data_IF_296582556020
#
_entry.id   IF_296582556020
#
_cell.length_a   1.000
_cell.length_b   1.000
_cell.length_c   1.000
_cell.angle_alpha   90.00
_cell.angle_beta   90.00
_cell.angle_gamma   90.00
#
_symmetry.space_group_name_H-M   'P 1'
#
loop_
_entity.id
_entity.type
_entity.pdbx_description
1 polymer ?
#
# COMPACT_ATOMS: atom_id res chain seq x y z
N UNK A 1 -11.68 -7.61 18.85
CA UNK A 1 -12.33 -7.45 17.29
C UNK A 1 -12.30 -6.07 16.24
N UNK A 2 -12.12 -5.39 16.76
CA UNK A 2 -12.49 -3.80 16.27
C UNK A 2 -12.06 -3.67 14.44
N UNK A 3 -10.74 -4.01 14.45
CA UNK A 3 -9.97 -3.56 13.50
C UNK A 3 -10.52 -4.30 12.21
N UNK A 4 -11.36 -4.78 11.82
CA UNK A 4 -11.52 -5.97 10.80
C UNK A 4 -12.38 -5.12 10.21
N UNK A 5 -13.37 -4.02 10.40
CA UNK A 5 -13.71 -3.18 9.52
C UNK A 5 -13.37 -1.69 9.07
N UNK A 6 -12.28 -1.17 9.85
CA UNK A 6 -11.40 -0.41 9.27
C UNK A 6 -10.34 -0.16 8.19
N UNK A 7 -10.31 0.74 7.65
CA UNK A 7 -9.11 0.78 6.28
C UNK A 7 -8.78 2.22 7.08
N UNK A 8 -7.13 2.32 6.49
CA UNK A 8 -6.35 3.42 7.20
C UNK A 8 -6.04 3.94 5.52
N UNK A 9 -6.44 5.45 5.29
CA UNK A 9 -6.18 5.90 3.95
C UNK A 9 -5.30 7.33 4.47
N UNK A 10 -4.02 7.20 3.48
CA UNK A 10 -3.34 8.47 3.65
C UNK A 10 -2.86 9.24 2.25
N UNK A 11 -2.43 10.54 2.56
CA UNK A 11 -2.72 11.47 1.59
C UNK A 11 -3.76 12.14 1.22
N UNK A 12 -4.77 12.16 1.69
CA UNK A 12 -6.42 12.93 1.90
C UNK A 12 -5.66 14.35 2.45
N UNK A 13 -5.48 15.07 1.41
CA UNK A 13 -5.05 16.65 1.97
C UNK A 13 -6.32 17.16 3.25
N UNK A 14 -6.43 18.45 4.26
CA UNK A 14 -6.71 18.16 5.00
C UNK A 14 -6.49 19.18 6.74
N UNK A 15 -7.15 19.43 7.11
CA UNK A 15 -7.04 20.11 8.78
C UNK A 15 -6.71 18.94 9.79
N UNK A 16 -6.10 18.95 10.57
CA UNK A 16 -6.48 18.09 11.85
C UNK A 16 -7.33 18.64 13.05
N UNK A 17 -8.01 20.05 12.86
CA UNK A 17 -9.23 20.61 12.92
C UNK A 17 -10.04 20.56 12.42
N UNK A 18 -10.02 19.61 10.96
CA UNK A 18 -11.44 19.51 10.37
C UNK A 18 -12.58 18.75 11.69
N UNK A 19 -13.93 19.22 11.27
CA UNK A 19 -14.99 18.08 11.58
C UNK A 19 -14.90 16.19 11.07
N UNK A 20 -15.50 15.94 11.66
CA UNK A 20 -15.58 14.08 11.63
C UNK A 20 -16.50 14.90 9.95
N UNK A 21 -17.38 15.31 10.02
CA UNK A 21 -18.16 15.48 8.40
C UNK A 21 -17.20 16.53 7.24
N UNK A 22 -16.71 17.11 7.53
CA UNK A 22 -15.69 17.64 6.58
C UNK A 22 -15.08 16.27 6.00
N UNK A 23 -14.39 15.65 6.84
CA UNK A 23 -13.80 14.95 6.68
C UNK A 23 -13.96 13.57 5.93
N UNK A 24 -15.40 13.18 6.46
CA UNK A 24 -16.52 12.00 5.49
C UNK A 24 -16.03 12.63 4.34
N UNK A 25 -17.12 13.59 3.85
CA UNK A 25 -16.62 14.11 2.66
C UNK A 25 -15.55 14.27 1.59
N UNK A 26 -14.66 14.10 2.50
CA UNK A 26 -13.19 14.53 2.14
C UNK A 26 -13.05 12.92 1.51
N UNK A 27 -12.96 12.15 2.12
CA UNK A 27 -12.98 10.66 2.06
C UNK A 27 -13.91 10.05 1.05
N UNK A 28 -15.35 10.72 0.77
CA UNK A 28 -16.03 10.07 -0.12
C UNK A 28 -16.06 10.45 -1.33
N UNK A 29 -15.57 11.70 -1.15
CA UNK A 29 -15.08 12.59 -3.00
C UNK A 29 -13.70 11.92 -2.85
N UNK A 30 -13.02 11.19 -2.59
CA UNK A 30 -11.68 10.53 -2.72
C UNK A 30 -11.80 9.34 -3.62
N UNK A 31 -12.62 8.83 -2.77
CA UNK A 31 -13.08 7.60 -3.86
C UNK A 31 -14.02 7.42 -4.52
N UNK A 32 -14.55 8.29 -5.13
CA UNK A 32 -15.01 9.08 -6.49
C UNK A 32 -13.85 9.24 -7.48
N UNK A 33 -13.02 10.61 -6.59
CA UNK A 33 -11.89 10.64 -7.97
C UNK A 33 -11.19 10.03 -7.38
N UNK A 34 -10.86 9.31 -7.02
CA UNK A 34 -8.87 9.14 -6.92
C UNK A 34 -9.00 7.45 -7.15
N UNK A 35 -9.88 6.73 -6.92
CA UNK A 35 -10.16 5.36 -6.88
C UNK A 35 -11.13 5.25 -8.03
N UNK A 36 -11.90 6.09 -8.36
CA UNK A 36 -12.87 5.70 -9.63
C UNK A 36 -13.90 4.73 -9.20
N UNK A 37 -14.31 5.08 -7.99
CA UNK A 37 -15.90 4.11 -7.54
C UNK A 37 -16.87 4.96 -7.92
N UNK A 38 -17.73 4.41 -8.24
CA UNK A 38 -18.99 4.72 -8.91
C UNK A 38 -19.85 5.47 -7.51
N UNK A 39 -20.34 6.73 -7.71
CA UNK A 39 -20.71 7.64 -6.74
C UNK A 39 -22.02 6.90 -6.11
N UNK A 40 -23.30 5.93 -6.81
CA UNK A 40 -24.29 5.26 -6.40
C UNK A 40 -23.63 4.61 -5.40
N UNK A 41 -22.65 3.49 -5.39
CA UNK A 41 -22.19 2.65 -4.32
C UNK A 41 -21.24 3.14 -3.27
N UNK A 42 -20.70 4.62 -3.58
CA UNK A 42 -20.34 5.50 -2.29
C UNK A 42 -21.39 5.77 -1.56
N UNK A 43 -22.92 6.71 -2.28
CA UNK A 43 -23.60 7.22 -1.16
C UNK A 43 -24.54 6.25 -0.89
N UNK A 44 -24.05 4.83 -1.21
CA UNK A 44 -24.92 3.85 -0.31
C UNK A 44 -24.07 3.60 1.11
N UNK A 45 -22.52 3.60 0.75
CA UNK A 45 -21.90 2.80 2.10
C UNK A 45 -21.90 3.80 3.41
N UNK A 46 -22.17 2.79 4.41
CA UNK A 46 -21.98 3.66 5.52
C UNK A 46 -21.05 3.62 6.54
N UNK A 47 -20.67 4.86 6.79
CA UNK A 47 -19.33 5.32 7.62
C UNK A 47 -19.95 5.45 9.00
N UNK A 48 -19.06 4.12 9.69
CA UNK A 48 -19.92 3.98 11.08
C UNK A 48 -18.90 5.50 12.36
N UNK A 49 -17.51 5.70 11.70
CA UNK A 49 -16.83 6.61 12.10
C UNK A 49 -15.57 7.00 11.28
N UNK A 50 -15.20 7.91 11.11
CA UNK A 50 -13.88 8.77 10.22
C UNK A 50 -13.39 9.60 11.28
N UNK A 51 -12.34 9.24 11.45
CA UNK A 51 -11.42 10.08 12.40
C UNK A 51 -10.02 10.47 11.52
N UNK A 52 -9.10 11.42 11.24
CA UNK A 52 -8.13 12.14 10.90
C UNK A 52 -7.41 11.91 12.61
N UNK A 53 -6.42 10.94 12.30
CA UNK A 53 -5.40 11.16 13.38
C UNK A 53 -4.52 12.51 13.72
N UNK A 54 -4.23 12.67 14.86
CA UNK A 54 -3.35 13.64 15.55
C UNK A 54 -1.79 13.77 14.71
N UNK A 55 -1.19 15.12 14.53
CA UNK A 55 -0.27 15.30 13.49
C UNK A 55 0.58 14.79 13.52
N UNK A 56 1.27 14.08 12.25
CA UNK A 56 2.71 14.27 11.69
C UNK A 56 2.62 15.37 10.36
N UNK A 57 3.74 15.26 9.59
CA UNK A 57 3.84 16.21 8.18
C UNK A 57 2.70 15.44 7.58
N UNK A 58 2.07 16.94 7.05
CA UNK A 58 1.11 17.06 6.07
C UNK A 58 0.94 16.10 5.06
N UNK A 59 2.14 15.66 4.60
CA UNK A 59 1.67 14.72 3.34
C UNK A 59 1.49 13.12 4.13
N UNK A 60 1.17 12.95 5.17
CA UNK A 60 1.36 11.54 6.21
C UNK A 60 0.26 11.79 6.58
N UNK A 61 -0.55 12.71 7.02
CA UNK A 61 -1.62 12.37 7.80
C UNK A 61 -2.44 10.91 7.47
N UNK A 62 -3.52 10.75 8.27
CA UNK A 62 -3.83 9.34 8.62
C UNK A 62 -5.01 9.22 9.09
N UNK A 63 -6.24 9.06 8.31
CA UNK A 63 -7.30 9.21 8.11
C UNK A 63 -7.79 7.37 8.29
N UNK A 64 -8.65 7.47 9.57
CA UNK A 64 -9.44 6.02 9.38
C UNK A 64 -10.39 5.82 9.58
N UNK A 65 -11.20 5.19 8.70
CA UNK A 65 -12.65 4.96 8.22
C UNK A 65 -12.90 3.59 8.62
N UNK A 66 -13.77 3.91 9.56
CA UNK A 66 -14.88 2.63 9.93
C UNK A 66 -15.73 2.15 8.81
N UNK A 67 -16.16 1.33 8.26
CA UNK A 67 -17.23 0.98 7.46
C UNK A 67 -18.41 -0.32 8.46
N UNK A 68 -19.45 0.40 8.39
CA UNK A 68 -20.56 -0.63 8.67
C UNK A 68 -20.57 -1.97 8.18
N UNK A 69 -20.28 -2.00 7.17
CA UNK A 69 -20.05 -3.79 5.86
C UNK A 69 -18.89 -4.09 5.69
N UNK A 70 -18.41 -5.17 5.85
CA UNK A 70 -17.22 -6.06 5.34
C UNK A 70 -17.67 -5.76 3.47
N UNK A 71 -18.37 -6.12 2.97
CA UNK A 71 -18.28 -5.98 1.65
C UNK A 71 -18.15 -4.58 1.03
N UNK A 72 -18.24 -3.58 1.74
CA UNK A 72 -18.17 -2.09 1.04
C UNK A 72 -16.98 -2.09 1.68
N UNK A 73 -16.08 -2.64 2.72
CA UNK A 73 -14.66 -2.40 2.94
C UNK A 73 -13.98 -3.29 1.61
N UNK A 74 -14.35 -4.16 1.34
CA UNK A 74 -13.89 -4.93 0.03
C UNK A 74 -13.60 -4.61 -1.09
N UNK A 75 -15.13 -3.79 -1.31
CA UNK A 75 -15.24 -3.00 -2.97
C UNK A 75 -13.89 -1.84 -3.08
N UNK A 76 -13.61 -1.46 -1.58
CA UNK A 76 -13.01 -0.53 -1.55
C UNK A 76 -11.50 -0.65 -1.54
N UNK A 77 -11.20 -1.72 -1.18
CA UNK A 77 -9.66 -2.77 -1.05
C UNK A 77 -9.18 -3.39 -2.32
N UNK A 78 -11.00 -3.77 -3.09
CA UNK A 78 -10.22 -4.36 -5.20
C UNK A 78 -9.74 -3.06 -5.45
N UNK A 79 -10.70 -1.97 -5.57
CA UNK A 79 -10.14 -1.13 -6.00
C UNK A 79 -8.64 -0.53 -5.92
N UNK A 80 -8.17 -0.05 -4.26
CA UNK A 80 -7.11 -0.20 -4.41
C UNK A 80 -6.26 -0.85 -4.88
N UNK A 81 -6.67 -2.03 -5.18
CA UNK A 81 -5.70 -3.20 -5.67
C UNK A 81 -4.49 -2.52 -7.21
N UNK A 82 -5.26 -1.82 -8.03
CA UNK A 82 -4.83 -0.95 -9.20
C UNK A 82 -4.08 0.51 -9.07
N UNK A 83 -3.49 0.81 -7.84
CA UNK A 83 -2.85 1.96 -7.80
C UNK A 83 -1.99 2.21 -8.92
N UNK A 84 -2.08 3.62 -9.48
CA UNK A 84 -0.93 4.25 -10.63
C UNK A 84 0.09 4.42 -9.45
N UNK A 85 1.54 3.88 -9.75
CA UNK A 85 2.51 4.38 -9.19
C UNK A 85 3.02 5.91 -9.70
N UNK A 86 3.02 6.49 -8.45
CA UNK A 86 2.91 8.27 -8.55
C UNK A 86 1.64 8.78 -7.67
N UNK A 87 0.68 8.15 -7.83
CA UNK A 87 -0.82 8.74 -7.31
C UNK A 87 -0.59 9.75 -5.88
N UNK A 88 0.20 9.24 -4.98
CA UNK A 88 0.47 10.61 -3.67
C UNK A 88 -0.54 9.56 -2.67
N UNK A 89 -1.18 8.95 -3.10
CA UNK A 89 -2.00 8.38 -1.84
C UNK A 89 -1.94 6.86 -1.27
N UNK A 90 -2.57 6.67 -0.15
CA UNK A 90 -2.56 5.30 -0.14
C UNK A 90 -3.64 4.59 0.58
N UNK A 91 -4.56 3.52 0.38
CA UNK A 91 -5.55 3.15 1.25
C UNK A 91 -4.92 1.70 1.80
N UNK A 92 -5.12 1.25 3.32
CA UNK A 92 -4.45 -0.13 3.15
C UNK A 92 -5.32 -0.70 4.92
N UNK A 93 -6.04 -2.15 4.65
CA UNK A 93 -6.48 -2.42 5.81
C UNK A 93 -5.93 -2.39 7.04
N UNK A 94 -6.71 -1.62 7.79
CA UNK A 94 -6.37 -1.70 9.68
C UNK A 94 -5.80 -3.07 9.87
N UNK A 95 -4.50 -3.66 10.16
CA UNK A 95 -3.94 -4.99 10.39
C UNK A 95 -3.81 -4.49 12.19
N UNK A 96 -3.76 -5.90 12.71
CA UNK A 96 -3.44 -5.93 14.09
C UNK A 96 -1.65 -5.74 14.15
N UNK A 97 -1.09 -5.45 14.72
CA UNK A 97 0.55 -4.76 14.90
C UNK A 97 1.34 -6.48 14.49
N UNK A 98 0.91 -7.62 14.68
CA UNK A 98 1.66 -8.60 14.52
C UNK A 98 1.25 -9.06 13.05
N UNK A 99 0.42 -9.10 12.31
CA UNK A 99 -0.15 -8.92 11.27
C UNK A 99 0.86 -8.04 10.23
N UNK A 100 0.52 -7.02 10.90
CA UNK A 100 1.28 -5.69 10.18
C UNK A 100 2.86 -5.52 9.50
N UNK A 101 3.36 -6.59 10.99
CA UNK A 101 5.21 -6.95 10.79
C UNK A 101 5.13 -8.00 10.23
N UNK A 102 4.44 -9.26 9.77
CA UNK A 102 4.57 -9.89 9.20
C UNK A 102 4.62 -9.73 7.85
N UNK A 103 3.11 -8.99 7.38
CA UNK A 103 3.30 -8.05 5.72
C UNK A 103 4.65 -7.06 5.42
N UNK A 104 5.20 -6.29 6.54
CA UNK A 104 7.01 -5.98 6.40
C UNK A 104 7.73 -7.13 6.17
N UNK A 105 7.57 -7.83 6.64
CA UNK A 105 8.80 -9.01 6.70
C UNK A 105 8.63 -9.87 5.66
N UNK A 106 7.50 -10.49 5.47
CA UNK A 106 7.26 -10.55 3.95
C UNK A 106 7.55 -9.89 2.43
N UNK A 107 7.50 -8.96 3.00
CA UNK A 107 7.70 -8.14 1.75
C UNK A 107 9.50 -7.98 1.58
N UNK A 108 10.52 -7.94 2.66
CA UNK A 108 11.57 -7.74 2.42
C UNK A 108 12.28 -9.12 2.36
N UNK A 109 11.61 -10.39 2.47
CA UNK A 109 12.11 -11.62 2.17
C UNK A 109 11.79 -12.04 0.81
N UNK A 110 10.61 -11.66 0.36
CA UNK A 110 10.60 -11.47 -1.33
C UNK A 110 11.55 -10.78 -2.43
N UNK A 111 11.37 -9.25 -2.06
CA UNK A 111 12.98 -8.20 -2.54
C UNK A 111 14.27 -8.83 -1.85
N UNK A 112 14.58 -9.50 -1.09
CA UNK A 112 15.45 -10.15 -1.08
C UNK A 112 15.88 -11.22 -1.90
N UNK A 113 14.93 -12.04 -2.23
CA UNK A 113 14.87 -13.41 -3.03
C UNK A 113 15.02 -13.00 -4.55
N UNK A 114 14.27 -11.81 -4.77
CA UNK A 114 13.99 -11.30 -6.29
C UNK A 114 15.37 -10.82 -6.97
N UNK A 115 16.30 -9.96 -5.69
CA UNK A 115 17.88 -9.47 -6.19
C UNK A 115 18.91 -10.63 -6.11
N UNK A 116 18.54 -11.57 -5.33
CA UNK A 116 19.04 -12.87 -5.12
C UNK A 116 19.01 -13.43 -6.50
N UNK A 117 18.08 -13.69 -7.27
CA UNK A 117 17.57 -14.32 -8.72
C UNK A 117 18.12 -13.73 -9.53
N UNK A 118 18.15 -12.79 -9.07
CA UNK A 118 18.85 -11.52 -10.51
C UNK A 118 20.16 -10.98 -10.65
N UNK A 119 20.94 -11.37 -9.30
CA UNK A 119 22.26 -11.94 -9.53
C UNK A 119 22.86 -13.09 -9.67
N UNK A 120 22.31 -14.17 -9.73
CA UNK A 120 22.25 -15.57 -10.41
C UNK A 120 22.33 -15.67 -12.01
N UNK A 121 21.77 -14.30 -12.47
CA UNK A 121 21.68 -14.68 -14.00
C UNK A 121 23.02 -14.44 -14.60
N UNK A 122 24.43 -14.51 -14.34
CA UNK A 122 25.83 -14.30 -14.85
C UNK A 122 26.07 -15.59 -15.67
N UNK A 123 25.81 -15.55 -17.15
CA UNK A 123 26.39 -16.22 -17.85
C UNK A 123 27.53 -17.33 -17.50
N UNK A 124 26.97 -18.68 -17.85
CA UNK A 124 28.48 -19.65 -17.78
C UNK A 124 29.10 -19.61 -19.22
N UNK A 125 29.95 -18.73 -19.00
CA UNK A 125 30.97 -18.48 -20.29
C UNK A 125 32.22 -17.17 -20.03
N UNK A 126 33.12 -17.85 -19.45
CA UNK A 126 34.73 -17.61 -19.52
C UNK A 126 35.34 -18.20 -18.25
N UNK A 127 35.11 -19.79 -17.82
CA UNK A 127 35.91 -20.65 -16.88
C UNK A 127 36.99 -21.29 -17.42
N UNK A 128 36.69 -21.75 -18.84
CA UNK A 128 37.65 -22.19 -19.68
C UNK A 128 38.66 -21.39 -20.64
N UNK A 129 39.16 -20.35 -20.53
CA UNK A 129 40.53 -19.92 -21.83
C UNK A 129 41.36 -19.29 -20.35
N UNK A 130 41.62 -20.15 -19.17
CA UNK A 130 43.07 -19.50 -18.35
C UNK A 130 43.45 -20.92 -17.77
N UNK A 131 43.81 -21.78 -19.24
CA UNK A 131 44.71 -22.69 -18.93
C UNK A 131 45.62 -22.75 -20.05
N UNK A 132 46.10 -22.71 -21.10
CA UNK A 132 46.87 -22.56 -21.98
C UNK A 132 47.61 -21.25 -22.16
N UNK A 133 48.36 -20.71 -21.44
CA UNK A 133 49.60 -19.68 -21.45
C UNK A 133 50.41 -20.30 -20.50
N UNK A 134 50.90 -20.89 -20.44
CA UNK A 134 52.47 -21.42 -19.62
C UNK A 134 53.32 -22.88 -19.83
N UNK A 135 53.38 -22.21 -21.57
CA UNK A 135 54.42 -23.63 -22.03
C UNK A 135 54.88 -23.04 -23.36
N UNK A 136 55.76 -21.85 -23.42
CA UNK A 136 56.24 -21.77 -24.50
C UNK A 136 57.74 -20.40 -23.83
N UNK A 137 58.48 -20.63 -23.47
CA UNK A 137 59.85 -20.15 -22.90
C UNK A 137 60.94 -21.17 -22.97
N UNK A 138 61.39 -21.66 -24.85
CA UNK A 138 62.26 -22.23 -25.03
C UNK A 138 63.57 -20.96 -24.53
#
# INVERSE_FOLDING_TARGET
MGRKWNIVVKGVEGNTKETPRETDHKVRSFFVTSLKLDDRLIGGMIFQAVHRLPPGDPSKRIIIVRLNSLIDKEDVMQAVRKPSKGSGYRVIPDLNPTANKLRILGAFTTRTAIHATRATKITPSNLFERRLTLWRIT
#
